data_IF_540772619902
#
_entry.id   IF_540772619902
#
_cell.length_a   1.000
_cell.length_b   1.000
_cell.length_c   1.000
_cell.angle_alpha   90.00
_cell.angle_beta   90.00
_cell.angle_gamma   90.00
#
_symmetry.space_group_name_H-M   'P 1'
#
loop_
_entity.id
_entity.type
_entity.pdbx_description
1 polymer ?
#
# COMPACT_ATOMS: atom_id res chain seq x y z
N UNK A 1 -7.40 -16.88 7.56
CA UNK A 1 -7.39 -17.11 6.05
C UNK A 1 -5.81 -16.59 5.38
N UNK A 2 -5.54 -17.19 4.62
CA UNK A 2 -3.76 -16.77 3.78
C UNK A 2 -4.60 -15.53 2.83
N UNK A 3 -3.97 -14.09 3.30
CA UNK A 3 -4.12 -13.09 1.98
C UNK A 3 -3.66 -13.03 1.42
N UNK A 4 -2.14 -13.09 2.01
CA UNK A 4 -0.92 -12.94 0.84
C UNK A 4 0.02 -14.68 0.66
N UNK A 5 0.34 -15.15 -0.48
CA UNK A 5 1.24 -16.23 -0.62
C UNK A 5 2.15 -15.74 -1.51
N UNK A 6 3.65 -15.66 -1.30
CA UNK A 6 4.36 -15.55 -1.51
C UNK A 6 5.21 -17.03 -1.95
N UNK A 7 5.43 -17.73 -3.25
CA UNK A 7 6.21 -18.97 -3.08
C UNK A 7 7.31 -18.67 -4.59
N UNK A 8 8.78 -19.07 -4.15
CA UNK A 8 9.78 -19.11 -4.60
C UNK A 8 9.92 -18.46 -5.74
N UNK A 9 9.98 -17.35 -5.06
CA UNK A 9 10.02 -15.49 -5.89
C UNK A 9 11.17 -15.37 -6.28
N UNK A 10 11.60 -15.61 -7.70
CA UNK A 10 13.00 -14.71 -8.11
C UNK A 10 12.67 -13.72 -8.77
N UNK A 11 13.57 -12.15 -8.76
CA UNK A 11 13.26 -11.53 -9.79
C UNK A 11 15.09 -11.25 -9.85
N UNK A 12 15.24 -11.28 -11.23
CA UNK A 12 16.61 -10.92 -12.02
C UNK A 12 16.43 -9.81 -12.89
N UNK A 13 17.16 -8.56 -12.67
CA UNK A 13 16.94 -7.60 -13.71
C UNK A 13 18.33 -7.40 -14.88
N UNK A 14 18.21 -7.07 -15.63
CA UNK A 14 19.64 -6.75 -16.78
C UNK A 14 19.33 -8.43 -18.18
N UNK A 15 20.32 -8.36 -18.93
CA UNK A 15 20.32 -8.99 -19.85
C UNK A 15 21.95 -9.83 -19.68
N UNK A 16 22.04 -10.79 -20.10
CA UNK A 16 23.25 -11.95 -20.11
C UNK A 16 24.32 -11.64 -19.77
N UNK A 17 25.31 -10.33 -19.89
CA UNK A 17 26.62 -10.16 -19.23
C UNK A 17 26.27 -8.93 -17.94
N UNK A 18 25.17 -8.26 -17.79
CA UNK A 18 25.23 -7.27 -16.47
C UNK A 18 23.66 -7.73 -15.70
N UNK A 19 23.91 -8.98 -15.60
CA UNK A 19 22.23 -9.52 -14.56
C UNK A 19 22.52 -9.49 -13.07
N UNK A 20 21.51 -8.67 -12.58
CA UNK A 20 21.59 -8.91 -11.16
C UNK A 20 20.25 -9.62 -10.26
N UNK A 21 20.78 -10.61 -9.81
CA UNK A 21 19.23 -10.65 -8.98
C UNK A 21 19.50 -10.20 -7.61
N UNK A 22 17.70 -9.66 -7.82
CA UNK A 22 17.38 -8.37 -6.42
C UNK A 22 16.86 -9.14 -5.47
N UNK A 23 16.21 -10.74 -5.81
CA UNK A 23 15.18 -11.67 -5.29
C UNK A 23 15.92 -13.02 -5.86
N UNK A 24 16.48 -14.22 -4.47
CA UNK A 24 16.44 -14.93 -4.64
C UNK A 24 15.88 -16.18 -3.80
N UNK A 25 15.04 -17.02 -4.51
CA UNK A 25 13.85 -17.90 -3.73
C UNK A 25 12.90 -17.61 -2.44
N UNK A 26 12.04 -16.25 -2.95
CA UNK A 26 11.48 -16.02 -1.16
C UNK A 26 10.19 -16.65 -1.94
N UNK A 27 10.10 -17.25 -0.34
CA UNK A 27 8.38 -18.08 0.21
C UNK A 27 8.33 -17.48 1.17
N UNK A 28 7.15 -16.86 1.57
CA UNK A 28 6.11 -16.55 2.60
C UNK A 28 5.18 -16.34 2.79
N UNK A 29 4.00 -16.46 3.62
CA UNK A 29 2.98 -16.14 3.92
C UNK A 29 2.25 -14.65 4.70
N UNK A 30 1.40 -14.14 4.48
CA UNK A 30 0.59 -13.72 5.62
C UNK A 30 -1.01 -13.92 5.58
N UNK A 31 -1.58 -13.88 6.75
CA UNK A 31 -2.95 -14.12 7.40
C UNK A 31 -3.31 -12.13 7.19
N UNK A 32 -4.76 -12.34 7.58
CA UNK A 32 -5.50 -11.31 7.35
C UNK A 32 -5.40 -10.37 8.58
N UNK A 33 -4.86 -9.06 8.97
CA UNK A 33 -4.95 -8.51 10.19
C UNK A 33 -3.24 -8.57 10.58
N UNK A 34 -2.49 -9.74 9.59
CA UNK A 34 -1.20 -9.76 10.31
C UNK A 34 -0.38 -8.45 10.10
N UNK A 35 0.61 -7.97 10.71
CA UNK A 35 1.62 -7.04 9.99
C UNK A 35 3.03 -7.93 10.13
N UNK A 36 3.60 -7.17 8.85
CA UNK A 36 4.69 -7.93 8.57
C UNK A 36 5.97 -6.71 8.60
N UNK A 37 7.07 -6.81 9.27
CA UNK A 37 8.06 -6.00 9.35
C UNK A 37 9.09 -6.31 8.34
N UNK A 38 9.59 -6.10 7.43
CA UNK A 38 10.46 -6.03 6.11
C UNK A 38 11.79 -5.73 6.52
N UNK A 39 12.91 -6.12 6.98
CA UNK A 39 14.09 -5.48 7.47
C UNK A 39 15.12 -6.11 6.72
N UNK A 40 16.27 -5.40 6.28
CA UNK A 40 17.79 -5.16 5.95
C UNK A 40 17.98 -3.77 5.39
N UNK A 41 19.69 -4.09 4.96
CA UNK A 41 20.40 -3.12 4.24
C UNK A 41 19.94 -2.42 3.36
N UNK A 42 20.42 -1.48 3.29
CA UNK A 42 20.08 -1.22 1.93
C UNK A 42 20.60 -1.59 0.84
N UNK A 43 19.83 -1.88 -0.49
CA UNK A 43 20.10 -3.03 -1.66
C UNK A 43 19.67 -4.01 -1.44
N UNK A 44 19.19 -4.85 -0.49
CA UNK A 44 18.53 -6.53 0.03
C UNK A 44 17.52 -6.39 -0.63
N UNK A 45 16.94 -5.63 -1.71
CA UNK A 45 15.69 -6.08 -2.08
C UNK A 45 14.59 -5.94 -1.93
N UNK A 46 14.42 -5.10 -0.80
CA UNK A 46 13.17 -4.99 0.11
C UNK A 46 11.72 -4.00 -0.87
N UNK A 47 12.57 -2.86 -1.01
CA UNK A 47 11.25 -2.49 -2.08
C UNK A 47 10.85 -3.47 -3.95
N UNK A 48 12.21 -3.81 -4.21
CA UNK A 48 11.66 -5.16 -5.09
C UNK A 48 11.05 -5.48 -5.27
N UNK A 49 11.14 -6.47 -3.66
CA UNK A 49 10.03 -7.17 -3.22
C UNK A 49 8.33 -6.45 -2.70
N UNK A 50 8.25 -5.15 -2.19
CA UNK A 50 7.12 -4.39 -2.30
C UNK A 50 6.24 -4.45 -3.90
N UNK A 51 7.43 -3.83 -4.70
CA UNK A 51 7.06 -3.72 -6.14
C UNK A 51 6.30 -5.10 -6.80
N UNK A 52 6.71 -6.05 -6.52
CA UNK A 52 6.21 -7.28 -6.93
C UNK A 52 4.90 -7.71 -6.42
N UNK A 53 4.64 -7.91 -4.57
CA UNK A 53 3.93 -7.28 -3.95
C UNK A 53 2.82 -6.90 -4.75
N UNK A 54 3.17 -5.56 -4.55
CA UNK A 54 1.89 -4.37 -5.74
C UNK A 54 2.00 -4.35 -6.71
N UNK A 55 2.21 -5.24 -7.52
CA UNK A 55 1.98 -6.07 -9.02
C UNK A 55 2.09 -4.60 -10.03
N UNK A 56 3.85 -4.17 -9.28
CA UNK A 56 4.39 -2.67 -9.79
C UNK A 56 4.94 -3.59 -10.72
N UNK A 57 5.88 -4.83 -10.99
CA UNK A 57 6.86 -5.20 -11.88
C UNK A 57 5.99 -6.90 -11.51
N UNK A 58 6.98 -7.62 -12.17
CA UNK A 58 6.64 -9.34 -12.40
C UNK A 58 7.48 -9.41 -12.26
N UNK A 59 7.44 -11.27 -11.15
CA UNK A 59 8.80 -11.67 -10.77
C UNK A 59 9.06 -12.55 -12.00
N UNK A 60 10.40 -12.81 -12.24
CA UNK A 60 11.73 -13.71 -12.99
C UNK A 60 11.06 -15.01 -13.36
N UNK A 61 10.74 -15.76 -12.04
CA UNK A 61 10.21 -17.10 -11.41
C UNK A 61 9.36 -17.01 -9.90
N UNK A 62 8.43 -18.38 -9.51
CA UNK A 62 8.04 -18.45 -9.15
C UNK A 62 6.62 -17.50 -9.39
N UNK A 63 5.81 -17.13 -7.75
CA UNK A 63 4.25 -16.83 -7.68
C UNK A 63 3.85 -16.28 -6.79
N UNK A 64 3.09 -14.99 -6.91
CA UNK A 64 2.95 -13.93 -6.18
C UNK A 64 0.73 -14.29 -6.12
N UNK A 65 0.46 -15.06 -5.17
CA UNK A 65 -1.37 -15.03 -5.38
C UNK A 65 -1.66 -14.38 -3.47
N UNK A 66 -2.42 -13.09 -3.97
CA UNK A 66 -3.36 -12.02 -3.15
C UNK A 66 -4.94 -12.26 -3.20
N UNK A 67 -5.43 -13.31 -1.90
CA UNK A 67 -6.70 -13.70 -1.61
C UNK A 67 -6.97 -15.10 -2.98
N UNK A 68 -6.22 -15.42 -2.83
CA UNK A 68 -6.39 -16.72 -3.87
C UNK A 68 -5.99 -16.42 -5.40
N UNK A 69 -5.65 -15.10 -5.65
CA UNK A 69 -5.51 -14.71 -7.16
C UNK A 69 -3.84 -14.49 -7.43
N UNK A 70 -3.66 -15.75 -8.64
CA UNK A 70 -2.14 -15.04 -8.86
C UNK A 70 -2.15 -13.75 -9.67
N UNK A 71 -1.63 -13.08 -9.03
CA UNK A 71 -0.94 -11.63 -9.69
C UNK A 71 -0.77 -11.63 -11.09
N UNK A 72 0.19 -12.56 -10.84
CA UNK A 72 1.06 -12.86 -12.50
C UNK A 72 0.80 -13.29 -13.78
N UNK A 73 -0.14 -13.83 -13.84
CA UNK A 73 -1.41 -15.15 -14.71
C UNK A 73 -2.21 -13.48 -14.88
N UNK A 74 -2.92 -12.59 -14.84
CA UNK A 74 -3.16 -11.07 -14.65
C UNK A 74 -2.89 -10.54 -16.28
N UNK A 75 -3.55 -10.10 -17.17
CA UNK A 75 -3.24 -9.01 -17.89
C UNK A 75 -2.99 -7.81 -17.42
N UNK A 76 -2.06 -7.04 -18.04
CA UNK A 76 -1.88 -5.77 -17.61
C UNK A 76 -3.08 -4.76 -17.48
N UNK A 77 -3.90 -4.87 -17.94
CA UNK A 77 -5.17 -4.47 -17.66
C UNK A 77 -5.99 -5.09 -16.30
N UNK A 78 -6.44 -6.07 -16.08
CA UNK A 78 -6.65 -6.63 -15.07
C UNK A 78 -5.58 -6.46 -13.92
N UNK A 79 -4.39 -6.36 -14.13
CA UNK A 79 -3.71 -6.11 -12.87
C UNK A 79 -3.64 -4.87 -12.42
N UNK A 80 -4.32 -3.71 -12.81
CA UNK A 80 -4.31 -2.53 -13.20
C UNK A 80 -5.58 -2.03 -12.28
N UNK A 81 -6.73 -2.95 -12.13
CA UNK A 81 -7.76 -3.29 -11.91
C UNK A 81 -7.66 -4.09 -10.43
N UNK A 82 -7.19 -4.66 -10.56
CA UNK A 82 -6.96 -5.49 -9.57
C UNK A 82 -6.10 -4.53 -8.55
N UNK A 83 -4.76 -4.39 -8.91
CA UNK A 83 -4.05 -3.20 -7.87
C UNK A 83 -4.97 -2.24 -7.03
N UNK A 84 -6.02 -1.51 -8.09
CA UNK A 84 -6.31 -0.26 -7.45
C UNK A 84 -7.27 -1.37 -6.76
N UNK A 85 -8.26 -2.18 -6.57
CA UNK A 85 -9.18 -2.76 -5.28
C UNK A 85 -8.85 -3.26 -4.34
N UNK A 86 -7.68 -3.58 -4.03
CA UNK A 86 -7.01 -4.96 -3.41
C UNK A 86 -5.47 -4.26 -2.66
N UNK A 87 -4.82 -3.24 -3.36
CA UNK A 87 -3.35 -3.08 -2.52
C UNK A 87 -3.37 -1.33 -2.17
N UNK A 88 -3.21 -1.16 -1.02
CA UNK A 88 -2.72 0.20 -1.17
C UNK A 88 -1.36 0.39 -0.63
N UNK A 89 -0.95 1.20 -0.93
CA UNK A 89 0.83 1.71 -1.26
C UNK A 89 0.99 2.78 -0.56
N UNK A 90 1.68 3.21 0.46
CA UNK A 90 2.15 4.16 1.14
C UNK A 90 3.67 4.48 0.66
N UNK A 91 4.11 5.21 0.01
CA UNK A 91 5.65 5.49 -0.40
C UNK A 91 6.27 6.71 0.35
N UNK A 92 7.82 6.68 0.54
CA UNK A 92 8.17 7.39 1.37
C UNK A 92 8.23 8.75 0.96
N UNK A 93 8.19 9.10 -0.12
CA UNK A 93 7.99 10.33 -0.71
C UNK A 93 6.27 11.12 -0.79
N UNK A 94 5.67 10.34 0.22
CA UNK A 94 3.87 10.80 -0.13
C UNK A 94 3.42 10.34 -1.08
N UNK A 95 3.71 11.18 -2.07
CA UNK A 95 2.97 11.06 -3.13
C UNK A 95 2.20 11.57 -3.82
N UNK A 96 1.54 13.01 -3.17
CA UNK A 96 0.40 13.47 -3.01
C UNK A 96 0.52 14.35 -4.24
N UNK A 97 -0.68 14.85 -5.03
CA UNK A 97 -0.85 15.49 -6.16
C UNK A 97 -0.62 16.87 -5.69
N UNK A 98 -0.02 17.66 -5.66
CA UNK A 98 0.27 19.10 -4.75
C UNK A 98 -1.13 20.23 -5.26
N UNK A 99 -1.69 19.54 -6.58
CA UNK A 99 -2.67 20.82 -6.72
C UNK A 99 -4.69 20.04 -6.56
N UNK A 100 -4.07 19.03 -5.38
CA UNK A 100 -5.55 18.29 -4.82
C UNK A 100 -5.18 18.59 -3.35
N UNK A 101 -6.07 18.71 -3.22
CA UNK A 101 -6.55 19.40 -1.68
C UNK A 101 -6.68 17.93 -0.27
N UNK A 102 -6.55 17.61 0.44
CA UNK A 102 -6.50 16.58 1.45
C UNK A 102 -7.64 15.59 1.34
N UNK A 103 -8.65 15.72 0.93
CA UNK A 103 -9.99 15.10 0.54
C UNK A 103 -9.90 14.41 -1.06
N UNK A 104 -9.60 15.59 -1.85
CA UNK A 104 -9.41 14.82 -3.12
C UNK A 104 -8.01 14.63 -3.27
N UNK A 105 -7.06 14.57 -2.78
CA UNK A 105 -6.02 13.18 -2.67
C UNK A 105 -6.54 12.27 -2.20
N UNK A 106 -6.90 11.79 -0.79
CA UNK A 106 -7.57 10.92 -0.60
C UNK A 106 -8.36 10.25 -1.30
N UNK A 107 -9.51 10.76 -1.78
CA UNK A 107 -10.62 10.02 -2.66
C UNK A 107 -10.10 9.84 -4.16
N UNK A 108 -9.31 10.33 -4.54
CA UNK A 108 -8.31 10.03 -5.61
C UNK A 108 -8.37 8.73 -6.25
N UNK A 109 -8.14 7.46 -5.26
CA UNK A 109 -7.95 6.17 -5.95
C UNK A 109 -9.45 5.90 -6.12
N UNK A 110 -10.55 6.29 -5.64
CA UNK A 110 -11.62 5.61 -5.83
C UNK A 110 -12.55 6.20 -7.01
N UNK A 111 -12.04 7.11 -7.48
CA UNK A 111 -12.97 7.97 -8.74
C UNK A 111 -12.11 7.47 -10.04
N UNK A 112 -10.94 6.34 -9.58
CA UNK A 112 -10.74 5.99 -11.27
C UNK A 112 -11.31 4.35 -11.31
N UNK A 113 -12.54 4.19 -10.51
CA UNK A 113 -13.21 2.60 -10.93
C UNK A 113 -14.33 3.58 -10.90
N UNK A 114 -14.66 2.95 -12.50
CA UNK A 114 -15.73 3.32 -13.22
C UNK A 114 -16.93 2.64 -12.23
N UNK A 115 -18.20 3.22 -12.16
CA UNK A 115 -19.12 2.76 -11.40
C UNK A 115 -19.25 3.05 -9.59
N UNK A 116 -17.89 3.02 -9.21
CA UNK A 116 -17.86 3.26 -8.00
C UNK A 116 -18.17 5.08 -7.82
N UNK A 117 -19.24 4.68 -6.84
CA UNK A 117 -19.24 6.33 -6.07
C UNK A 117 -18.02 6.52 -5.00
N UNK A 118 -17.70 7.73 -4.41
CA UNK A 118 -16.96 7.95 -3.51
C UNK A 118 -17.88 8.00 -2.24
N UNK A 119 -17.27 7.05 -1.62
CA UNK A 119 -18.06 6.61 -0.46
C UNK A 119 -17.61 7.82 0.60
N UNK A 120 -18.35 9.34 0.83
CA UNK A 120 -18.12 10.07 1.52
C UNK A 120 -18.02 10.29 3.24
N UNK A 121 -18.62 8.69 3.44
CA UNK A 121 -18.87 8.80 5.19
C UNK A 121 -17.61 8.06 4.84
N UNK A 122 -16.99 6.94 4.47
CA UNK A 122 -16.03 6.34 4.80
C UNK A 122 -14.71 6.89 4.57
N UNK A 123 -14.55 8.31 3.53
CA UNK A 123 -13.28 9.30 3.69
C UNK A 123 -13.22 9.84 4.66
N UNK A 124 -14.63 10.08 5.32
CA UNK A 124 -15.10 11.08 6.19
C UNK A 124 -14.39 10.28 7.80
N UNK A 125 -14.93 9.64 7.30
CA UNK A 125 -13.83 8.08 8.58
C UNK A 125 -12.86 8.10 8.82
N UNK A 126 -12.07 8.00 7.66
CA UNK A 126 -10.73 7.85 7.64
C UNK A 126 -9.82 8.85 8.18
N UNK A 127 -10.28 10.27 7.53
CA UNK A 127 -10.02 11.51 7.71
C UNK A 127 -10.01 11.94 9.50
N UNK A 128 -11.21 11.20 9.95
CA UNK A 128 -10.94 11.55 11.38
C UNK A 128 -10.20 11.16 12.30
N UNK A 129 -9.88 9.65 12.25
CA UNK A 129 -9.51 9.12 12.57
C UNK A 129 -7.60 9.20 12.26
N UNK A 130 -7.64 9.70 11.37
CA UNK A 130 -5.81 10.30 11.18
C UNK A 130 -6.02 11.79 11.74
N UNK A 131 -7.12 12.33 12.00
CA UNK A 131 -6.31 13.60 12.79
C UNK A 131 -6.33 14.78 11.54
N UNK A 132 -7.31 14.18 10.56
CA UNK A 132 -7.04 15.06 9.43
C UNK A 132 -8.27 15.92 8.70
N UNK A 133 -9.24 15.73 9.76
CA UNK A 133 -10.62 16.46 8.68
C UNK A 133 -10.93 17.81 8.72
N UNK A 134 -9.97 18.54 9.83
CA UNK A 134 -10.17 20.27 10.01
C UNK A 134 -9.59 20.45 8.93
N UNK A 135 -8.38 19.70 8.46
CA UNK A 135 -7.31 20.07 7.73
C UNK A 135 -8.03 19.98 6.16
N UNK A 136 -9.08 18.96 5.84
CA UNK A 136 -9.41 18.35 4.44
C UNK A 136 -9.39 19.30 3.22
N UNK A 137 -9.34 20.43 3.54
CA UNK A 137 -9.16 21.57 1.99
C UNK A 137 -8.26 22.52 2.14
N UNK A 138 -6.80 21.53 2.81
CA UNK A 138 -5.67 21.99 2.68
C UNK A 138 -5.24 21.29 1.90
N UNK A 139 -3.82 22.09 0.87
CA UNK A 139 -2.95 21.57 0.20
C UNK A 139 -1.13 21.10 0.56
N UNK A 140 -1.09 20.19 -0.33
CA UNK A 140 -0.08 19.18 0.37
C UNK A 140 0.85 20.48 0.97
N UNK A 141 1.37 21.77 0.43
CA UNK A 141 1.97 22.48 0.45
C UNK A 141 1.85 23.24 1.93
N UNK A 142 0.61 22.85 2.70
CA UNK A 142 -0.10 23.63 3.52
C UNK A 142 0.27 22.58 5.14
N UNK A 143 0.90 21.45 4.72
CA UNK A 143 0.96 20.32 5.64
C UNK A 143 2.63 19.91 6.27
N UNK A 144 2.26 19.68 7.09
CA UNK A 144 3.81 19.05 7.98
C UNK A 144 4.10 17.76 7.31
N UNK A 145 5.19 16.86 7.23
CA UNK A 145 5.56 15.65 6.70
C UNK A 145 4.85 14.25 7.38
N UNK A 146 4.48 15.08 8.80
CA UNK A 146 3.91 14.08 9.38
C UNK A 146 2.35 13.75 8.86
N UNK A 147 2.19 15.11 8.50
CA UNK A 147 0.46 15.21 8.49
C UNK A 147 0.73 14.54 6.59
N UNK A 148 1.64 15.09 5.82
CA UNK A 148 1.12 14.15 4.33
C UNK A 148 1.25 12.94 4.00
N UNK A 149 1.65 12.61 5.45
CA UNK A 149 2.64 11.05 5.57
C UNK A 149 0.96 10.01 6.09
N UNK A 150 -0.13 11.18 6.87
CA UNK A 150 -0.79 10.50 7.23
C UNK A 150 -2.32 10.79 6.02
N UNK A 151 -2.06 11.54 5.08
CA UNK A 151 -2.82 11.71 3.78
C UNK A 151 -2.35 10.75 3.14
N UNK A 152 -1.30 10.15 3.33
CA UNK A 152 -0.65 9.45 2.01
C UNK A 152 -1.04 7.53 2.58
N UNK A 153 -1.42 7.82 4.09
CA UNK A 153 -2.28 6.55 4.40
C UNK A 153 -3.52 6.25 4.35
N UNK A 154 -4.53 7.58 4.89
CA UNK A 154 -5.44 7.43 4.24
C UNK A 154 -6.34 7.64 2.86
N UNK A 155 -5.47 7.72 1.77
CA UNK A 155 -5.88 7.71 0.44
C UNK A 155 -4.89 6.04 -0.13
N UNK A 156 -3.96 5.33 0.71
CA UNK A 156 -4.01 3.67 0.65
C UNK A 156 -5.47 3.20 1.33
N UNK A 157 -5.52 3.48 2.14
CA UNK A 157 -6.99 2.89 2.43
C UNK A 157 -8.65 2.95 2.14
N UNK A 158 -8.17 4.38 0.93
CA UNK A 158 -10.01 4.52 0.77
C UNK A 158 -10.64 3.36 0.17
N UNK A 159 -9.97 2.91 -0.90
CA UNK A 159 -10.30 1.52 -1.69
C UNK A 159 -10.63 -0.19 -0.59
N UNK A 160 -10.51 0.50 0.66
CA UNK A 160 -10.55 -0.72 1.89
C UNK A 160 -9.94 -2.10 1.12
N UNK A 161 -8.02 -2.04 0.78
CA UNK A 161 -7.94 -2.86 0.25
C UNK A 161 -7.37 -3.73 1.40
N UNK A 162 -6.88 -5.40 0.54
CA UNK A 162 -7.19 -6.22 1.02
C UNK A 162 -5.26 -6.47 1.98
N UNK A 163 -4.53 -5.79 1.10
CA UNK A 163 -2.94 -5.51 1.37
C UNK A 163 -2.59 -4.18 1.36
N UNK A 164 -2.07 -3.34 2.74
CA UNK A 164 -1.38 -2.44 2.44
C UNK A 164 0.24 -2.77 2.49
N UNK A 165 0.41 -2.03 1.67
CA UNK A 165 2.44 -2.14 1.29
C UNK A 165 2.52 -0.55 1.79
N UNK A 166 3.61 -0.54 2.39
CA UNK A 166 4.38 0.55 2.95
C UNK A 166 5.88 0.75 2.87
N UNK A 167 6.91 1.40 2.21
CA UNK A 167 8.09 1.41 1.46
C UNK A 167 8.80 2.45 2.40
N UNK A 168 9.45 2.45 3.18
CA UNK A 168 10.14 3.13 4.57
C UNK A 168 9.04 4.22 4.80
N UNK A 169 7.59 4.01 5.24
CA UNK A 169 6.85 5.19 5.34
C UNK A 169 7.27 6.09 6.63
N UNK A 170 8.16 5.92 7.41
CA UNK A 170 8.71 6.91 8.21
C UNK A 170 10.04 7.53 8.17
N UNK A 171 11.04 7.35 6.79
CA UNK A 171 12.69 7.75 6.53
C UNK A 171 12.60 9.46 6.53
N UNK A 172 11.44 10.09 6.51
CA UNK A 172 11.48 11.37 6.07
C UNK A 172 10.81 11.93 7.03
N UNK A 173 10.73 11.52 8.69
CA UNK A 173 10.04 12.04 9.82
C UNK A 173 10.92 11.69 11.13
N UNK A 174 10.69 12.82 11.54
CA UNK A 174 11.59 12.45 12.89
C UNK A 174 10.72 11.44 13.69
N UNK A 175 11.38 10.69 15.03
CA UNK A 175 11.59 9.53 15.79
C UNK A 175 10.09 9.52 16.46
N UNK A 176 9.31 10.81 16.85
CA UNK A 176 8.60 11.14 17.08
C UNK A 176 7.22 10.34 16.56
N UNK A 177 6.96 11.44 15.14
CA UNK A 177 6.68 11.50 14.52
C UNK A 177 5.95 10.11 13.75
N UNK A 178 7.47 9.28 13.59
CA UNK A 178 7.84 7.73 13.08
C UNK A 178 7.07 6.77 14.10
N UNK A 179 7.05 6.97 15.28
CA UNK A 179 6.38 5.78 16.12
C UNK A 179 4.71 6.12 15.56
N UNK A 180 4.41 7.96 15.90
CA UNK A 180 2.83 7.84 15.82
C UNK A 180 2.08 7.12 14.21
N UNK A 181 3.25 7.34 13.39
CA UNK A 181 2.49 6.86 11.98
C UNK A 181 2.96 5.16 12.09
N UNK A 182 3.54 4.16 12.82
CA UNK A 182 3.76 3.56 12.76
C UNK A 182 2.58 2.60 14.05
N UNK A 183 2.37 3.56 15.00
CA UNK A 183 1.08 3.10 15.37
C UNK A 183 -0.37 3.47 14.94
N UNK A 184 -0.35 3.80 14.30
CA UNK A 184 -1.38 4.11 12.83
C UNK A 184 -1.76 3.31 11.82
N UNK A 185 -0.33 2.80 11.48
CA UNK A 185 -0.72 1.66 10.46
C UNK A 185 -1.30 0.59 11.18
N UNK A 186 -0.76 0.14 12.28
CA UNK A 186 -1.08 -1.38 13.24
C UNK A 186 -2.92 -0.50 13.48
N UNK A 187 -2.95 0.07 13.93
CA UNK A 187 -4.31 0.57 14.57
C UNK A 187 -5.28 0.12 13.34
N UNK A 188 -4.82 0.87 11.85
CA UNK A 188 -5.66 1.11 10.34
C UNK A 188 -5.85 -0.95 10.31
N UNK A 189 -5.01 -1.80 10.55
CA UNK A 189 -5.31 -3.19 10.49
C UNK A 189 -6.48 -3.54 11.40
N UNK A 190 -6.70 -3.16 12.20
CA UNK A 190 -7.57 -3.63 13.32
C UNK A 190 -9.17 -3.28 12.74
N UNK A 191 -8.94 -2.30 12.20
CA UNK A 191 -10.30 -1.54 11.95
C UNK A 191 -10.80 -2.22 10.45
N UNK A 192 -9.77 -2.72 9.41
CA UNK A 192 -10.22 -3.28 8.38
C UNK A 192 -10.63 -4.49 8.65
N UNK A 193 -9.71 -5.45 10.03
CA UNK A 193 -10.24 -7.19 10.23
C UNK A 193 -12.12 -6.94 10.65
N UNK A 194 -12.35 -5.94 11.13
CA UNK A 194 -13.66 -5.82 11.83
C UNK A 194 -14.89 -5.06 10.85
N UNK A 195 -14.06 -5.02 9.59
CA UNK A 195 -15.22 -4.36 8.74
C UNK A 195 -15.70 -5.36 7.39
N UNK A 196 -14.10 -6.66 7.64
CA UNK A 196 -14.57 -7.74 6.85
C UNK A 196 -15.70 -9.00 7.47
N UNK A 197 -16.32 -8.35 8.62
CA UNK A 197 -16.70 -9.58 9.18
C UNK A 197 -18.46 -9.29 9.56
N UNK A 198 -18.68 -8.00 8.84
CA UNK A 198 -20.17 -7.45 8.97
C UNK A 198 -20.63 -7.70 7.20
N UNK A 199 -19.97 -8.48 6.32
CA UNK A 199 -20.29 -8.68 4.96
C UNK A 199 -21.02 -10.39 4.80
N UNK A 200 -21.23 -10.81 5.86
CA UNK A 200 -22.23 -12.24 5.32
C UNK A 200 -23.65 -12.52 5.78
#
# INVERSE_FOLDING_TARGET
MKILEVQHVVKTYGSHQNQVTALSDVSFAAEQGEFIAIVGTSGSGKSTLLNLLGGLDVPTEGKISIRGHDIGSLTRKEQTIFRRRNIGFVFQNYSLMPVLNVYDNVALPVTFDKGSHVDREHIRELLNELGLWEKRKRYPSELSGGQQQRVAIARALANKPALLLADEPTGNLDSKTAVEVIGLLKACLLYTSDAADDGE
#
